data_IF_980152754339
#
_entry.id   IF_980152754339
#
_cell.length_a   1.000
_cell.length_b   1.000
_cell.length_c   1.000
_cell.angle_alpha   90.00
_cell.angle_beta   90.00
_cell.angle_gamma   90.00
#
_symmetry.space_group_name_H-M   'P 1'
#
loop_
_entity.id
_entity.type
_entity.pdbx_description
1 polymer ?
#
# COMPACT_ATOMS: atom_id res chain seq x y z
N UNK A 1 -0.13 4.81 11.33
CA UNK A 1 0.81 5.64 10.73
C UNK A 1 0.10 5.37 8.92
N UNK A 2 -0.16 7.12 8.29
CA UNK A 2 -1.06 6.72 7.01
C UNK A 2 0.40 6.01 6.11
N UNK A 3 -0.43 5.33 4.91
CA UNK A 3 0.24 5.07 3.79
C UNK A 3 0.51 6.24 2.82
N UNK A 4 1.03 7.27 2.85
CA UNK A 4 1.08 8.29 1.74
C UNK A 4 2.66 8.84 1.53
N UNK A 5 3.15 8.27 3.24
CA UNK A 5 4.77 8.75 3.03
C UNK A 5 6.11 7.40 2.43
N UNK A 6 6.50 7.54 1.95
CA UNK A 6 7.13 6.04 1.07
C UNK A 6 8.15 5.44 2.45
N UNK A 7 8.66 6.43 3.16
CA UNK A 7 9.53 6.56 4.13
C UNK A 7 8.77 5.33 5.44
N UNK A 8 7.82 5.57 5.55
CA UNK A 8 6.64 4.43 6.84
C UNK A 8 6.81 3.00 5.91
N UNK A 9 7.33 2.94 4.63
CA UNK A 9 6.92 1.44 4.05
C UNK A 9 8.30 0.90 3.89
N UNK A 10 7.97 -0.59 4.27
CA UNK A 10 9.43 -0.83 3.88
C UNK A 10 8.59 -2.34 3.74
N UNK A 11 9.72 -3.33 2.55
CA UNK A 11 9.67 -4.52 2.58
C UNK A 11 9.09 -5.11 3.64
N UNK A 12 8.04 -6.27 4.15
CA UNK A 12 8.37 -7.20 5.07
C UNK A 12 7.47 -6.66 5.74
N UNK A 13 6.96 -5.41 5.95
CA UNK A 13 5.74 -4.72 7.12
C UNK A 13 3.96 -4.83 6.71
N UNK A 14 3.24 -5.09 7.42
CA UNK A 14 1.65 -5.51 7.56
C UNK A 14 1.42 -3.97 6.94
N UNK A 15 0.18 -3.96 6.42
CA UNK A 15 -0.48 -2.91 5.68
C UNK A 15 -1.98 -3.13 4.93
N UNK A 16 -2.46 -1.96 5.83
CA UNK A 16 -3.78 -2.44 4.77
C UNK A 16 -3.80 -1.22 2.99
N UNK A 17 -4.29 -1.76 1.97
CA UNK A 17 -4.11 -1.70 0.75
C UNK A 17 -5.34 -1.60 0.36
N UNK A 18 -5.81 -0.21 -0.62
CA UNK A 18 -6.78 -0.81 -1.29
C UNK A 18 -6.62 -0.86 -2.82
N UNK A 19 -7.02 -2.41 -2.96
CA UNK A 19 -7.00 -2.89 -4.85
C UNK A 19 -7.30 -2.29 -5.36
N UNK A 20 -7.00 -2.31 -6.80
CA UNK A 20 -7.22 -1.61 -8.20
C UNK A 20 -8.70 -1.78 -8.58
N UNK A 21 -9.42 -3.29 -7.90
CA UNK A 21 -10.31 -3.45 -8.06
C UNK A 21 -11.49 -2.65 -6.83
N UNK A 22 -10.95 -2.70 -6.01
CA UNK A 22 -11.94 -1.96 -4.54
C UNK A 22 -11.74 -0.62 -4.81
N UNK A 23 -10.78 0.34 -5.82
CA UNK A 23 -10.92 1.89 -5.42
C UNK A 23 -12.14 2.38 -5.42
N UNK A 24 -12.97 2.08 -6.43
CA UNK A 24 -14.58 2.31 -6.37
C UNK A 24 -15.42 2.19 -4.72
N UNK A 25 -14.99 1.13 -3.79
CA UNK A 25 -15.69 1.08 -2.60
C UNK A 25 -14.99 1.38 -1.19
N UNK A 26 -13.49 1.42 -1.34
CA UNK A 26 -12.40 1.78 -0.61
C UNK A 26 -12.29 0.68 0.38
N UNK A 27 -12.51 -0.93 -0.07
CA UNK A 27 -12.69 -1.65 0.70
C UNK A 27 -11.12 -1.59 1.33
N UNK A 28 -10.80 -2.34 1.84
CA UNK A 28 -9.04 -2.47 2.34
C UNK A 28 -8.59 -3.97 2.37
N UNK A 29 -7.79 -3.94 2.38
CA UNK A 29 -6.75 -5.76 1.98
C UNK A 29 -5.99 -5.72 2.59
N UNK A 30 -5.83 -6.60 3.79
CA UNK A 30 -4.43 -6.74 4.47
C UNK A 30 -3.65 -7.48 3.98
N UNK A 31 -2.22 -7.19 3.86
CA UNK A 31 -1.04 -8.09 3.64
C UNK A 31 0.53 -7.45 3.93
N UNK A 32 1.32 -8.44 3.42
CA UNK A 32 3.00 -8.09 3.54
C UNK A 32 3.03 -7.31 2.50
N UNK A 33 3.85 -6.18 2.37
CA UNK A 33 4.60 -5.42 1.67
C UNK A 33 5.65 -6.40 0.83
N UNK A 34 5.99 -6.40 -0.43
CA UNK A 34 7.09 -7.19 -0.88
C UNK A 34 7.82 -6.12 -1.62
N UNK A 35 6.98 -5.24 -2.37
CA UNK A 35 7.93 -3.94 -3.25
C UNK A 35 7.37 -3.03 -3.11
N UNK A 36 8.08 -1.80 -3.15
CA UNK A 36 7.34 -0.40 -3.34
C UNK A 36 7.48 -0.35 -4.34
N UNK A 37 6.22 0.09 -5.76
CA UNK A 37 6.33 0.95 -6.75
C UNK A 37 6.25 1.60 -7.17
N UNK A 38 5.73 3.28 -6.09
CA UNK A 38 6.21 4.30 -6.02
C UNK A 38 6.92 4.82 -5.61
N UNK A 39 7.86 5.65 -6.38
CA UNK A 39 9.28 6.26 -6.80
C UNK A 39 8.96 7.61 -6.06
N UNK A 40 7.96 8.27 -6.13
CA UNK A 40 7.80 9.33 -5.22
C UNK A 40 8.07 9.27 -3.66
N UNK A 41 8.49 9.92 -3.19
CA UNK A 41 8.38 9.93 -1.17
C UNK A 41 7.12 10.32 -0.91
N UNK A 42 6.61 11.05 -1.83
CA UNK A 42 5.09 11.11 -0.91
C UNK A 42 3.93 10.91 -2.19
N UNK A 43 2.42 10.19 -1.78
CA UNK A 43 1.98 10.13 -2.79
C UNK A 43 -0.22 10.78 -1.71
N UNK A 44 -0.32 11.33 -2.62
CA UNK A 44 -1.33 11.70 -1.89
C UNK A 44 -2.58 10.69 -1.91
N UNK A 45 -2.92 9.62 -2.30
CA UNK A 45 -3.82 8.55 -2.27
C UNK A 45 -3.01 7.48 -1.48
N UNK A 46 -2.01 7.48 -1.20
CA UNK A 46 -1.10 6.29 -0.68
C UNK A 46 -0.17 6.05 -1.97
N UNK A 47 1.04 5.30 -1.04
CA UNK A 47 2.12 4.60 -1.80
C UNK A 47 1.72 2.95 -2.70
N UNK A 48 1.78 2.86 -3.53
CA UNK A 48 1.38 2.21 -4.38
C UNK A 48 2.88 0.75 -3.93
N UNK A 49 2.19 -0.50 -3.94
CA UNK A 49 3.15 -1.63 -3.40
C UNK A 49 2.32 -3.00 -3.83
N UNK A 50 3.57 -3.86 -3.93
CA UNK A 50 2.88 -5.30 -4.04
C UNK A 50 3.41 -5.75 -3.09
N UNK A 51 1.92 -6.42 -2.96
CA UNK A 51 2.14 -7.45 -1.77
C UNK A 51 2.77 -8.76 -1.89
N UNK A 52 2.70 -9.46 -1.04
CA UNK A 52 3.50 -10.92 -1.60
C UNK A 52 2.68 -11.72 -2.12
N UNK A 53 1.50 -12.00 -2.00
CA UNK A 53 0.51 -12.82 -3.00
C UNK A 53 0.36 -12.02 -3.74
N UNK A 54 1.04 -10.99 -4.28
CA UNK A 54 1.28 -10.25 -5.82
C UNK A 54 0.11 -9.73 -5.99
N UNK A 55 -0.95 -9.25 -5.11
CA UNK A 55 -1.46 -8.16 -5.33
C UNK A 55 -0.75 -6.78 -5.29
N UNK A 56 -1.54 -6.09 -5.99
CA UNK A 56 -0.70 -4.67 -6.05
C UNK A 56 -2.46 -3.78 -5.55
N UNK A 57 -2.33 -2.74 -4.52
CA UNK A 57 -2.77 -1.65 -4.14
C UNK A 57 -2.20 -0.57 -3.68
N UNK A 58 -2.61 0.52 -3.00
CA UNK A 58 -2.04 1.32 -2.54
C UNK A 58 -2.60 1.68 -0.88
N UNK A 59 -1.25 2.06 -0.32
CA UNK A 59 -1.34 1.49 1.17
C UNK A 59 -2.11 2.78 1.91
N UNK A 60 -3.07 2.29 2.72
CA UNK A 60 -3.78 2.99 3.36
C UNK A 60 -3.92 3.37 4.84
N UNK A 61 -3.24 2.47 5.61
CA UNK A 61 -2.55 1.88 7.21
C UNK A 61 -1.32 1.24 7.07
N UNK A 62 -0.98 1.63 7.98
CA UNK A 62 0.48 1.15 8.08
C UNK A 62 0.15 0.15 9.97
N UNK A 63 0.02 -0.83 9.89
CA UNK A 63 -0.27 -2.19 10.91
C UNK A 63 0.43 -1.42 11.98
#
# INVERSE_FOLDING_TARGET
MDGRNRSNIVPGIEVYVVLKEDQRTGKQTKGIVKDILTRSAYHPWGIKVRLEDRQIGRVQKIC
#
